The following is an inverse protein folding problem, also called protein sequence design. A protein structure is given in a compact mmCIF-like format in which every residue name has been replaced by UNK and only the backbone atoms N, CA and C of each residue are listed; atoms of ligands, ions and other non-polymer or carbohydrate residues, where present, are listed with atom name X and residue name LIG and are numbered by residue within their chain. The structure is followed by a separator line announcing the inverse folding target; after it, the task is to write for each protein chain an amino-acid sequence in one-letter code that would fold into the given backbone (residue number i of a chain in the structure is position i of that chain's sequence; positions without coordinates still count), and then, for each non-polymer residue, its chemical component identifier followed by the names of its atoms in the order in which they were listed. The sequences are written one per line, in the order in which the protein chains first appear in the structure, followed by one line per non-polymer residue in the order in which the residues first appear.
data_IF_233194860469
#
_entry.id   IF_233194860469
#
_cell.length_a   1.000
_cell.length_b   1.000
_cell.length_c   1.000
_cell.angle_alpha   90.00
_cell.angle_beta   90.00
_cell.angle_gamma   90.00
#
_symmetry.space_group_name_H-M   'P 1'
#
loop_
_entity.id
_entity.type
_entity.pdbx_description
1 polymer ?
#
# COMPACT_ATOMS: atom_id res chain seq x y z
N UNK A 1 -24.07 18.72 -38.91
CA UNK A 1 -22.91 19.71 -39.03
C UNK A 1 -21.26 19.78 -37.96
N UNK A 2 -21.82 19.71 -36.50
CA UNK A 2 -20.98 19.48 -35.65
C UNK A 2 -20.32 18.03 -35.25
N UNK A 3 -20.74 17.14 -35.88
CA UNK A 3 -20.16 15.62 -35.55
C UNK A 3 -19.29 15.36 -36.09
N UNK A 4 -18.52 15.89 -37.28
CA UNK A 4 -17.38 15.20 -37.88
C UNK A 4 -15.82 15.50 -36.78
N UNK A 5 -15.66 16.21 -35.69
CA UNK A 5 -15.16 16.87 -35.27
C UNK A 5 -15.06 16.25 -33.66
N UNK A 6 -16.47 15.19 -33.81
CA UNK A 6 -16.15 14.14 -32.57
C UNK A 6 -16.00 12.53 -33.11
N UNK A 7 -15.64 12.40 -34.44
CA UNK A 7 -15.04 11.38 -34.68
C UNK A 7 -13.88 11.03 -34.36
N UNK A 8 -13.47 10.37 -33.44
CA UNK A 8 -11.69 10.04 -32.70
C UNK A 8 -11.52 9.00 -33.84
N UNK A 9 -10.54 8.67 -34.68
CA UNK A 9 -9.79 7.78 -35.08
C UNK A 9 -9.34 6.65 -33.89
N UNK A 10 -10.03 5.61 -34.22
CA UNK A 10 -9.93 4.18 -33.69
C UNK A 10 -8.72 3.84 -32.64
N UNK A 11 -7.67 4.07 -34.14
CA UNK A 11 -5.66 4.08 -33.66
C UNK A 11 -5.27 5.45 -32.48
N UNK A 12 -6.29 6.07 -32.56
CA UNK A 12 -5.72 7.54 -31.55
C UNK A 12 -6.38 6.80 -30.04
N UNK A 13 -7.85 6.64 -30.17
CA UNK A 13 -8.02 6.35 -29.31
C UNK A 13 -7.14 4.44 -27.89
N UNK A 14 -6.76 3.55 -29.35
CA UNK A 14 -5.74 2.98 -28.72
C UNK A 14 -4.76 3.28 -27.80
N UNK A 15 -3.99 4.16 -28.84
CA UNK A 15 -2.94 5.03 -28.59
C UNK A 15 -3.12 5.76 -26.76
N UNK A 16 -3.49 6.55 -26.56
CA UNK A 16 -4.41 6.56 -25.31
C UNK A 16 -4.65 6.32 -24.36
N UNK A 17 -5.02 5.01 -24.59
CA UNK A 17 -5.24 3.98 -23.67
C UNK A 17 -4.20 3.10 -23.05
N UNK A 18 -3.34 2.92 -24.30
CA UNK A 18 -2.11 2.34 -23.56
C UNK A 18 -1.07 3.21 -22.94
N UNK A 19 -1.00 4.58 -23.46
CA UNK A 19 0.01 5.58 -22.78
C UNK A 19 -0.59 5.48 -21.73
N UNK A 20 -2.46 5.65 -21.54
CA UNK A 20 -2.79 5.56 -20.06
C UNK A 20 -2.61 4.80 -19.14
N UNK A 21 -2.47 3.28 -19.48
CA UNK A 21 -2.10 2.58 -18.64
C UNK A 21 -0.68 2.05 -18.36
N UNK A 22 0.12 2.82 -19.66
CA UNK A 22 1.84 2.47 -19.09
C UNK A 22 2.15 3.66 -17.67
N UNK A 23 1.34 4.99 -17.61
CA UNK A 23 1.39 5.65 -16.89
C UNK A 23 0.84 4.93 -15.36
N UNK A 24 -0.04 4.59 -15.45
CA UNK A 24 -0.51 3.48 -14.15
C UNK A 24 0.25 3.10 -13.90
N UNK A 25 0.66 1.86 -14.69
CA UNK A 25 1.55 0.84 -14.07
C UNK A 25 3.16 1.56 -13.44
N UNK A 26 3.66 2.48 -14.69
CA UNK A 26 4.81 3.47 -13.55
C UNK A 26 4.49 3.88 -12.31
N UNK A 27 3.27 5.04 -12.48
CA UNK A 27 2.85 5.36 -10.76
C UNK A 27 2.63 4.20 -9.68
N UNK A 28 2.46 3.14 -9.99
CA UNK A 28 2.38 1.70 -9.09
C UNK A 28 3.47 1.25 -8.57
N UNK A 29 4.22 1.32 -9.85
CA UNK A 29 5.88 0.34 -9.71
C UNK A 29 6.35 1.52 -8.61
N UNK A 30 6.45 3.07 -8.86
CA UNK A 30 7.31 4.29 -7.71
C UNK A 30 6.81 3.69 -6.98
N UNK A 31 5.37 3.92 -6.35
CA UNK A 31 4.49 3.45 -5.10
C UNK A 31 5.03 2.60 -4.49
N UNK A 32 5.22 0.96 -4.95
CA UNK A 32 5.43 -0.40 -4.48
C UNK A 32 7.25 0.44 -4.14
N UNK A 33 8.02 1.17 -4.87
CA UNK A 33 9.29 1.08 -4.55
C UNK A 33 9.73 1.76 -3.34
N UNK A 34 8.44 3.31 -3.47
CA UNK A 34 8.67 4.07 -2.44
C UNK A 34 8.47 3.52 -0.52
N UNK A 35 7.21 2.49 -0.89
CA UNK A 35 6.59 1.71 -0.01
C UNK A 35 7.90 0.92 0.51
N UNK A 36 8.80 0.34 -0.11
CA UNK A 36 9.66 -0.83 0.53
C UNK A 36 11.09 0.11 0.86
N UNK A 37 10.65 1.17 0.26
CA UNK A 37 12.42 1.72 0.95
C UNK A 37 11.79 2.88 2.42
N UNK A 38 10.32 2.68 2.77
CA UNK A 38 9.72 3.25 4.00
C UNK A 38 9.90 2.30 5.06
N UNK A 39 9.85 1.17 4.68
CA UNK A 39 9.48 -0.11 5.68
C UNK A 39 11.07 -0.35 6.37
N UNK A 40 12.09 0.05 5.35
CA UNK A 40 13.52 -0.12 6.12
C UNK A 40 13.73 1.46 6.68
N UNK A 41 13.05 2.49 6.49
CA UNK A 41 13.18 3.29 7.30
C UNK A 41 13.54 3.44 9.14
N UNK A 42 14.17 4.16 9.41
CA UNK A 42 13.86 4.36 11.18
C UNK A 42 12.71 5.03 11.69
N UNK A 43 11.55 5.92 10.80
CA UNK A 43 10.94 6.60 10.94
C UNK A 43 9.88 5.19 10.97
N UNK A 44 9.66 4.17 10.16
CA UNK A 44 8.69 2.90 10.12
C UNK A 44 9.51 2.21 11.24
N UNK A 45 10.64 1.70 11.80
CA UNK A 45 11.08 1.31 13.18
C UNK A 45 10.75 1.72 14.34
N UNK A 46 10.26 3.03 14.04
CA UNK A 46 9.96 4.20 15.62
C UNK A 46 8.52 3.56 15.60
N UNK A 47 7.47 3.74 14.37
CA UNK A 47 6.43 3.28 14.39
C UNK A 47 5.65 2.01 14.91
N UNK A 48 6.87 1.05 14.42
CA UNK A 48 6.36 -0.53 14.65
C UNK A 48 6.42 -0.55 15.97
N UNK A 49 7.59 -0.12 16.67
CA UNK A 49 7.87 -0.27 17.80
C UNK A 49 6.55 -0.12 18.90
N UNK A 50 6.18 1.31 18.45
CA UNK A 50 5.13 2.23 19.34
C UNK A 50 3.93 0.99 18.99
N UNK A 51 3.60 0.64 17.77
CA UNK A 51 2.47 -0.43 18.02
C UNK A 51 2.50 -1.79 18.52
N UNK A 52 3.81 -2.36 18.32
CA UNK A 52 4.00 -3.62 19.06
C UNK A 52 3.61 -3.39 20.83
N UNK A 53 4.21 -2.32 20.98
CA UNK A 53 4.36 -1.96 22.53
C UNK A 53 3.10 -1.32 23.10
N UNK A 54 2.21 -1.23 22.17
CA UNK A 54 0.62 -0.55 22.73
C UNK A 54 -0.07 -2.22 22.61
N UNK A 55 0.36 -2.94 21.80
CA UNK A 55 -0.17 -4.34 22.03
C UNK A 55 0.54 -5.65 22.77
N UNK A 56 1.01 -5.00 23.72
CA UNK A 56 1.80 -5.68 24.48
C UNK A 56 2.37 -6.65 24.04
N UNK A 57 3.20 -6.41 22.76
CA UNK A 57 4.00 -7.77 21.98
C UNK A 57 2.82 -8.94 21.58
N UNK A 58 1.58 -9.01 21.37
CA UNK A 58 1.03 -9.99 21.70
C UNK A 58 0.37 -10.05 20.15
N UNK A 59 0.11 -11.09 19.28
CA UNK A 59 -0.62 -11.20 18.58
C UNK A 59 -2.46 -10.65 18.96
N UNK A 60 -2.56 -9.51 17.77
CA UNK A 60 -4.35 -9.47 18.37
C UNK A 60 -5.06 -10.25 18.00
N UNK A 61 -4.58 -11.24 17.11
CA UNK A 61 -5.71 -12.77 16.43
C UNK A 61 -5.73 -13.86 17.24
N UNK A 62 -4.11 -14.31 17.46
CA UNK A 62 -4.20 -15.41 18.30
C UNK A 62 -3.79 -14.86 19.48
N UNK A 63 -3.01 -14.09 20.33
CA UNK A 63 -2.03 -13.73 21.69
C UNK A 63 -1.06 -14.51 21.56
N UNK A 64 -0.58 -15.10 20.61
CA UNK A 64 1.13 -15.50 20.43
C UNK A 64 1.54 -14.52 20.62
N UNK A 65 2.86 -14.31 20.43
CA UNK A 65 3.93 -13.39 20.41
C UNK A 65 4.24 -12.70 19.28
N UNK A 66 3.30 -11.59 19.51
CA UNK A 66 3.68 -10.70 18.09
C UNK A 66 5.29 -9.95 17.89
N UNK A 67 5.66 -10.44 16.80
CA UNK A 67 7.02 -9.44 16.00
C UNK A 67 6.86 -8.61 14.91
N UNK A 68 5.45 -8.88 13.68
CA UNK A 68 5.17 -7.43 12.85
C UNK A 68 3.81 -7.24 13.26
N UNK A 69 3.83 -5.84 12.33
CA UNK A 69 3.26 -5.12 12.72
C UNK A 69 1.78 -5.41 10.98
N UNK A 70 0.93 -5.64 10.98
CA UNK A 70 0.23 -5.35 9.58
C UNK A 70 -0.81 -4.25 9.44
N UNK A 71 -0.72 -3.60 8.22
CA UNK A 71 -1.65 -2.56 8.04
C UNK A 71 -3.62 -2.79 7.93
N UNK A 72 -4.30 -2.53 8.42
CA UNK A 72 -5.76 -3.02 8.17
C UNK A 72 -6.04 -1.83 7.14
N UNK A 73 -5.22 -0.53 6.84
CA UNK A 73 -5.52 0.00 5.63
C UNK A 73 -4.14 0.55 5.38
N UNK A 74 -3.80 1.20 3.60
CA UNK A 74 -2.56 1.63 3.22
C UNK A 74 -3.08 3.08 3.29
N UNK A 75 -2.04 3.73 3.42
CA UNK A 75 -2.02 5.43 3.04
C UNK A 75 -1.29 5.30 1.68
N UNK A 76 -1.95 5.15 0.71
CA UNK A 76 -1.47 5.22 -0.80
C UNK A 76 -0.78 6.30 -1.34
N UNK A 77 -1.04 7.11 -1.04
CA UNK A 77 -0.91 8.71 -1.34
C UNK A 77 -0.40 9.52 -0.27
N UNK A 78 -0.05 8.98 1.06
CA UNK A 78 0.49 9.80 2.31
C UNK A 78 1.38 8.23 2.80
N UNK A 79 2.19 7.74 2.37
CA UNK A 79 2.89 7.05 2.93
C UNK A 79 3.88 7.00 3.89
N UNK A 80 3.91 6.62 5.05
CA UNK A 80 4.36 7.29 6.15
C UNK A 80 3.40 8.04 7.18
N UNK A 81 2.16 8.40 7.07
CA UNK A 81 1.49 9.10 7.77
C UNK A 81 0.13 8.49 7.93
N UNK A 82 0.19 7.31 7.77
CA UNK A 82 -1.03 6.06 8.32
C UNK A 82 -0.99 6.35 10.11
N UNK A 83 -2.08 6.70 10.42
CA UNK A 83 -2.29 6.25 11.92
C UNK A 83 -2.05 5.40 12.81
N UNK A 84 -1.76 5.15 13.56
CA UNK A 84 -1.34 3.64 14.49
C UNK A 84 -2.30 3.24 14.72
N UNK A 85 -3.66 3.51 14.52
CA UNK A 85 -5.04 2.69 15.11
C UNK A 85 -5.04 2.04 13.35
N UNK A 86 -4.42 2.48 11.90
CA UNK A 86 -4.41 1.61 11.03
C UNK A 86 -3.39 0.00 11.30
N UNK A 87 -2.83 0.06 12.59
CA UNK A 87 -1.62 -0.35 12.26
C UNK A 87 -2.02 -1.78 13.36
N UNK A 88 -1.57 -3.27 13.40
CA UNK A 88 -2.00 -4.38 14.34
C UNK A 88 -0.83 -5.08 14.84
N UNK A 89 -0.69 -5.56 15.78
CA UNK A 89 0.28 -6.53 16.09
C UNK A 89 0.13 -7.73 15.90
N UNK A 90 0.59 -8.76 14.96
CA UNK A 90 0.40 -9.61 14.55
C UNK A 90 1.44 -10.58 14.60
N UNK A 91 1.61 -12.19 14.93
CA UNK A 91 2.48 -13.24 14.72
C UNK A 91 2.96 -13.19 13.22
N UNK A 92 4.24 -14.04 13.22
CA UNK A 92 4.41 -14.13 11.36
C UNK A 92 3.68 -15.28 10.93
N UNK A 93 2.63 -16.18 11.09
CA UNK A 93 1.81 -17.09 10.87
C UNK A 93 0.87 -16.28 10.90
N UNK A 94 0.05 -15.49 11.32
CA UNK A 94 -0.84 -14.66 11.54
C UNK A 94 -1.06 -13.48 10.28
N UNK A 95 0.20 -13.20 10.76
CA UNK A 95 0.29 -11.81 9.25
C UNK A 95 0.86 -12.50 7.28
N UNK A 96 0.74 -13.95 7.53
CA UNK A 96 0.89 -14.74 6.62
C UNK A 96 -0.52 -15.03 5.98
N UNK A 97 -1.24 -15.57 6.90
CA UNK A 97 -2.80 -15.45 6.83
C UNK A 97 -3.55 -14.22 5.68
N UNK A 98 -3.18 -13.31 6.59
CA UNK A 98 -3.87 -11.90 5.71
C UNK A 98 -3.26 -12.10 4.67
N UNK A 99 -2.05 -11.80 4.02
CA UNK A 99 -1.55 -11.76 2.73
C UNK A 99 -2.29 -12.85 1.83
N UNK A 100 -2.60 -14.05 1.96
CA UNK A 100 -2.91 -15.11 1.24
C UNK A 100 -4.57 -15.07 0.78
#
# INVERSE_FOLDING_TARGET
MGFIGLLVPLALIIFIVVVNSNVRESNRAARRDYYREYLKSDAWQRKRYVVLKRDNWTCQECGAKATEVHHLKYAKYQIGKEPIDWLVSLCSPCHRKKHN
#
